data_IF_168854609253
#
_entry.id   IF_168854609253
#
_cell.length_a   1.000
_cell.length_b   1.000
_cell.length_c   1.000
_cell.angle_alpha   90.00
_cell.angle_beta   90.00
_cell.angle_gamma   90.00
#
_symmetry.space_group_name_H-M   'P 1'
#
loop_
_entity.id
_entity.type
_entity.pdbx_description
1 polymer ?
#
# COMPACT_ATOMS: atom_id res chain seq x y z
N UNK A 1 1.78 5.75 11.61
CA UNK A 1 0.64 4.90 10.44
C UNK A 1 -0.39 5.40 10.69
N UNK A 2 -1.08 5.56 9.95
CA UNK A 2 -2.78 6.20 9.22
C UNK A 2 -3.17 5.39 8.51
N UNK A 3 -4.58 5.68 8.37
CA UNK A 3 -5.47 4.59 8.20
C UNK A 3 -5.41 4.09 6.08
N UNK A 4 -5.12 5.34 5.75
CA UNK A 4 -4.76 5.14 4.14
C UNK A 4 -3.61 3.94 4.20
N UNK A 5 -2.43 4.21 5.26
CA UNK A 5 -1.56 3.48 4.97
C UNK A 5 -1.74 1.92 5.52
N UNK A 6 -2.45 1.49 6.09
CA UNK A 6 -2.78 0.41 6.87
C UNK A 6 -3.32 -0.44 5.60
N UNK A 7 -4.61 0.67 4.63
CA UNK A 7 -5.34 0.29 3.55
C UNK A 7 -4.49 -0.49 2.52
N UNK A 8 -3.82 0.50 2.51
CA UNK A 8 -2.64 -0.25 0.71
C UNK A 8 -1.91 -1.04 1.64
N UNK A 9 -1.18 -1.20 2.61
CA UNK A 9 -0.83 -2.75 3.01
C UNK A 9 -1.85 -3.73 2.93
N UNK A 10 -2.82 -3.54 3.28
CA UNK A 10 -3.83 -5.09 3.22
C UNK A 10 -3.86 -5.11 1.69
N UNK A 11 -4.17 -4.07 0.99
CA UNK A 11 -4.79 -3.97 -0.50
C UNK A 11 -3.58 -5.23 -1.37
N UNK A 12 -2.60 -4.38 -1.25
CA UNK A 12 -1.00 -5.51 -1.63
C UNK A 12 -1.20 -6.42 -1.23
N UNK A 13 -1.69 -7.02 0.50
CA UNK A 13 -1.48 -8.82 0.35
C UNK A 13 -2.35 -9.43 -0.14
N UNK A 14 -3.74 -8.51 0.07
CA UNK A 14 -4.97 -9.63 -0.77
C UNK A 14 -4.64 -9.63 -2.41
N UNK A 15 -3.55 -8.70 -2.46
CA UNK A 15 -3.65 -8.86 -4.45
C UNK A 15 -2.25 -9.58 -4.78
N UNK A 16 -2.10 -10.29 -3.68
CA UNK A 16 -1.07 -11.49 -4.24
C UNK A 16 0.36 -10.65 -4.23
N UNK A 17 0.63 -9.71 -2.83
CA UNK A 17 1.69 -8.62 -2.82
C UNK A 17 2.23 -7.88 -4.05
N UNK A 18 1.34 -7.76 -4.79
CA UNK A 18 1.32 -6.76 -5.91
C UNK A 18 0.84 -5.57 -5.72
N UNK A 19 1.81 -4.71 -6.04
CA UNK A 19 1.46 -3.18 -6.26
C UNK A 19 0.64 -2.71 -7.22
N UNK A 20 0.76 -2.82 -8.53
CA UNK A 20 0.23 -2.81 -9.57
C UNK A 20 -1.18 -3.30 -9.38
N UNK A 21 -1.42 -4.20 -8.94
CA UNK A 21 -3.05 -4.93 -8.58
C UNK A 21 -3.52 -4.10 -7.33
N UNK A 22 -2.90 -4.09 -6.71
CA UNK A 22 -3.32 -3.23 -5.63
C UNK A 22 -4.05 -1.71 -5.99
N UNK A 23 -2.75 -1.20 -6.43
CA UNK A 23 -3.34 0.30 -7.05
C UNK A 23 -4.38 0.08 -8.04
N UNK A 24 -5.32 -0.44 -9.03
CA UNK A 24 -5.70 -0.98 -9.42
C UNK A 24 -7.13 -1.31 -9.07
N UNK A 25 -7.00 -1.92 -8.15
CA UNK A 25 -8.36 -2.70 -7.03
C UNK A 25 -8.62 -1.26 -6.13
N UNK A 26 -8.04 -0.68 -6.32
CA UNK A 26 -8.24 0.59 -4.72
C UNK A 26 -8.53 2.07 -5.29
N UNK A 27 -7.87 2.06 -6.90
CA UNK A 27 -8.58 3.31 -7.84
C UNK A 27 -7.34 4.34 -7.75
N UNK A 28 -6.05 3.99 -7.37
CA UNK A 28 -4.97 4.71 -6.99
C UNK A 28 -3.92 4.49 -7.76
N UNK A 29 -2.33 5.16 -7.66
CA UNK A 29 -1.26 5.32 -8.30
C UNK A 29 -0.22 4.06 -7.76
N UNK A 30 0.29 3.42 -8.52
CA UNK A 30 1.34 2.63 -7.92
C UNK A 30 2.57 2.98 -6.89
N UNK A 31 2.65 4.53 -7.67
CA UNK A 31 3.54 5.44 -6.74
C UNK A 31 3.02 6.18 -5.40
N UNK A 32 1.75 6.03 -5.01
CA UNK A 32 1.24 6.21 -3.71
C UNK A 32 1.13 5.13 -2.98
N UNK A 33 0.94 3.95 -3.18
CA UNK A 33 1.44 2.89 -2.70
C UNK A 33 2.44 2.56 -2.13
N UNK A 34 3.60 2.60 -3.17
CA UNK A 34 5.09 2.46 -2.89
C UNK A 34 4.77 3.61 -1.46
N UNK A 35 5.40 4.98 -2.25
CA UNK A 35 5.03 5.88 -0.67
C UNK A 35 4.78 5.41 0.51
N UNK A 36 3.27 4.90 0.34
CA UNK A 36 2.84 4.48 1.59
C UNK A 36 3.33 3.38 2.91
N UNK A 37 3.81 2.68 1.83
CA UNK A 37 4.07 1.28 2.15
C UNK A 37 5.89 1.68 2.70
N UNK A 38 6.45 2.66 2.16
CA UNK A 38 7.93 2.85 3.19
C UNK A 38 7.94 3.97 4.04
N UNK A 39 6.75 4.93 4.12
CA UNK A 39 6.38 5.45 5.09
C UNK A 39 5.82 4.54 6.81
N UNK A 40 4.93 3.47 6.41
CA UNK A 40 4.84 2.52 7.32
C UNK A 40 5.92 1.86 7.42
N UNK A 41 6.74 1.18 6.73
CA UNK A 41 7.97 0.89 7.23
C UNK A 41 8.80 1.39 7.89
N UNK A 42 9.05 2.95 7.78
CA UNK A 42 9.95 3.58 8.43
C UNK A 42 9.70 3.31 10.33
N UNK A 43 7.78 3.26 10.39
CA UNK A 43 7.43 3.55 11.38
C UNK A 43 7.65 2.57 12.47
N UNK A 44 7.68 1.06 11.60
CA UNK A 44 8.14 -0.38 12.50
C UNK A 44 9.01 -0.38 12.63
N UNK A 45 9.66 -0.43 11.66
CA UNK A 45 10.97 -0.82 11.27
C UNK A 45 11.86 0.16 12.13
#
# INVERSE_FOLDING_TARGET
MNFHQLQYALAVARNGLSVTNAAAALGTSQPAISRALKELEKELG
#
